data_IF_467235507348
#
_entry.id   IF_467235507348
#
_cell.length_a   1.000
_cell.length_b   1.000
_cell.length_c   1.000
_cell.angle_alpha   90.00
_cell.angle_beta   90.00
_cell.angle_gamma   90.00
#
_symmetry.space_group_name_H-M   'P 1'
#
loop_
_entity.id
_entity.type
_entity.pdbx_description
1 polymer ?
#
# COMPACT_ATOMS: atom_id res chain seq x y z
N UNK A 1 18.33 -13.79 13.54
CA UNK A 1 17.33 -14.04 12.27
C UNK A 1 15.70 -13.58 12.15
N UNK A 2 15.30 -12.41 12.09
CA UNK A 2 13.70 -12.21 12.09
C UNK A 2 13.20 -12.64 11.01
N UNK A 3 12.62 -14.16 11.30
CA UNK A 3 11.81 -14.70 10.84
C UNK A 3 10.45 -13.99 10.25
N UNK A 4 10.20 -13.39 8.81
CA UNK A 4 9.36 -12.64 8.73
C UNK A 4 8.05 -13.55 8.62
N UNK A 5 7.75 -14.58 8.59
CA UNK A 5 6.66 -14.94 9.06
C UNK A 5 5.92 -14.76 9.99
N UNK A 6 6.71 -14.12 10.79
CA UNK A 6 5.99 -13.31 12.34
C UNK A 6 5.59 -12.13 12.09
N UNK A 7 5.35 -11.34 10.90
CA UNK A 7 4.72 -9.97 11.12
C UNK A 7 3.06 -10.60 10.72
N UNK A 8 2.66 -11.41 9.88
CA UNK A 8 1.42 -11.51 9.73
C UNK A 8 0.77 -12.43 10.48
N UNK A 9 1.38 -13.21 11.32
CA UNK A 9 1.02 -13.88 12.79
C UNK A 9 0.83 -12.68 13.98
N UNK A 10 1.56 -11.75 13.86
CA UNK A 10 1.79 -10.65 15.16
C UNK A 10 0.53 -10.15 14.64
N UNK A 11 0.36 -9.58 13.31
CA UNK A 11 -0.61 -9.27 12.57
C UNK A 11 -2.03 -9.46 13.38
N UNK A 12 -2.75 -10.36 13.51
CA UNK A 12 -3.26 -11.85 13.47
C UNK A 12 -3.67 -12.00 15.20
N UNK A 13 -2.86 -12.07 15.51
CA UNK A 13 -2.79 -11.98 16.71
C UNK A 13 -2.89 -10.89 17.90
N UNK A 14 -2.48 -9.60 17.72
CA UNK A 14 -2.88 -8.52 17.88
C UNK A 14 -4.94 -7.94 17.30
N UNK A 15 -5.12 -8.46 16.42
CA UNK A 15 -6.47 -8.53 16.01
C UNK A 15 -7.53 -9.19 17.17
N UNK A 16 -7.52 -10.70 16.62
CA UNK A 16 -7.94 -11.47 17.07
C UNK A 16 -7.25 -12.82 17.46
N UNK A 17 -6.65 -12.92 18.86
CA UNK A 17 -5.42 -13.43 19.68
C UNK A 17 -5.99 -15.42 19.18
N UNK A 18 -7.60 -15.66 19.66
CA UNK A 18 -8.01 -16.63 19.27
C UNK A 18 -7.88 -17.65 18.08
N UNK A 19 -7.88 -16.52 17.35
CA UNK A 19 -8.12 -17.44 15.31
C UNK A 19 -6.53 -17.52 15.40
N UNK A 20 -5.63 -17.11 16.02
CA UNK A 20 -4.25 -16.95 15.41
C UNK A 20 -3.07 -18.47 15.51
N UNK A 21 -4.05 -19.20 16.53
CA UNK A 21 -3.75 -21.06 15.86
C UNK A 21 -3.94 -21.79 15.01
N UNK A 22 -5.15 -20.88 14.46
CA UNK A 22 -5.52 -21.57 13.53
C UNK A 22 -5.05 -21.40 11.85
N UNK A 23 -3.89 -20.53 11.20
CA UNK A 23 -3.67 -20.82 10.36
C UNK A 23 -2.09 -21.08 10.00
N UNK A 24 -1.49 -21.25 9.24
CA UNK A 24 -0.02 -21.31 8.53
C UNK A 24 -0.17 -19.91 8.06
N UNK A 25 1.00 -19.01 7.89
CA UNK A 25 1.20 -17.67 7.50
C UNK A 25 3.08 -17.80 6.58
N UNK A 26 2.94 -17.08 5.03
CA UNK A 26 3.46 -17.03 4.22
C UNK A 26 3.47 -15.23 3.97
N UNK A 27 4.36 -14.94 4.03
CA UNK A 27 4.91 -13.30 3.59
C UNK A 27 6.17 -13.45 2.43
N UNK A 28 5.67 -12.74 1.39
CA UNK A 28 6.53 -12.54 0.71
C UNK A 28 6.34 -10.88 0.32
N UNK A 29 8.03 -10.50 -0.12
CA UNK A 29 7.95 -9.05 -0.79
C UNK A 29 7.98 -9.46 -2.16
N UNK A 30 8.12 -8.90 -2.42
CA UNK A 30 7.79 -8.95 -4.54
C UNK A 30 8.23 -7.73 -5.26
N UNK A 31 9.11 -8.19 -6.44
CA UNK A 31 9.08 -6.76 -7.26
C UNK A 31 7.99 -6.79 -8.17
N UNK A 32 7.11 -7.32 -8.37
CA UNK A 32 6.11 -7.32 -9.64
C UNK A 32 5.33 -5.78 -8.74
N UNK A 33 5.15 -5.53 -7.68
CA UNK A 33 4.33 -4.74 -6.69
C UNK A 33 4.96 -3.32 -7.09
N UNK A 34 4.52 -2.27 -7.40
CA UNK A 34 4.99 -0.71 -7.45
C UNK A 34 4.33 0.00 -6.09
N UNK A 35 5.37 0.77 -6.21
CA UNK A 35 4.83 1.77 -4.75
C UNK A 35 4.79 0.82 -3.46
N UNK A 36 3.98 1.48 -2.69
CA UNK A 36 3.66 0.84 -1.41
C UNK A 36 2.30 0.27 -1.28
N UNK A 37 2.19 -0.96 -3.04
CA UNK A 37 0.86 -1.95 -2.66
C UNK A 37 1.50 -3.65 -2.20
N UNK A 38 0.12 -3.98 -1.77
CA UNK A 38 0.24 -5.62 -1.09
C UNK A 38 -0.86 -5.72 -1.53
N UNK A 39 -1.37 -7.29 -1.53
CA UNK A 39 -2.19 -7.99 -1.38
C UNK A 39 -2.28 -9.54 -0.53
N UNK A 40 -3.29 -9.65 -0.01
CA UNK A 40 -3.63 -10.89 1.05
C UNK A 40 -4.70 -11.87 0.62
N UNK A 41 -4.17 -13.26 0.33
CA UNK A 41 -5.46 -14.53 0.39
C UNK A 41 -5.26 -15.25 1.68
N UNK A 42 -6.13 -16.15 1.60
CA UNK A 42 -6.60 -17.19 1.77
C UNK A 42 -6.84 -18.26 0.98
N UNK A 43 -5.50 -19.60 0.77
CA UNK A 43 -5.45 -20.71 0.42
C UNK A 43 -5.75 -21.96 1.16
N UNK A 44 -6.69 -22.65 1.58
CA UNK A 44 -7.32 -23.83 2.45
C UNK A 44 -6.55 -23.22 3.60
N UNK A 45 -5.40 -23.23 4.62
CA UNK A 45 -5.00 -23.11 5.75
C UNK A 45 -4.03 -21.79 5.91
N UNK A 46 -3.70 -21.45 4.76
CA UNK A 46 -2.50 -21.20 4.47
C UNK A 46 -3.06 -19.20 3.86
N UNK A 47 -2.52 -18.18 5.43
CA UNK A 47 -2.99 -16.96 5.29
C UNK A 47 -1.23 -16.53 4.24
N UNK A 48 -1.92 -15.75 3.16
CA UNK A 48 -0.63 -15.54 2.14
C UNK A 48 -0.78 -14.19 1.80
N UNK A 49 0.23 -13.66 2.61
CA UNK A 49 0.57 -12.44 2.22
C UNK A 49 1.39 -11.82 1.43
N UNK A 50 1.52 -10.93 0.24
CA UNK A 50 2.03 -10.64 -0.53
C UNK A 50 2.16 -8.99 -1.20
N UNK A 51 3.62 -8.55 -0.43
CA UNK A 51 3.76 -6.80 -0.58
C UNK A 51 5.40 -6.36 -1.74
N UNK A 52 5.54 -5.16 -1.94
CA UNK A 52 6.44 -4.78 -2.79
C UNK A 52 7.50 -4.98 -2.22
N UNK A 53 8.42 -4.57 -2.85
CA UNK A 53 9.67 -4.65 -2.23
C UNK A 53 10.16 -3.27 -0.78
N UNK A 54 9.20 -2.14 -1.90
CA UNK A 54 9.24 -1.11 -1.02
C UNK A 54 9.01 -1.23 0.69
N UNK A 55 7.64 -1.67 0.63
CA UNK A 55 7.89 -2.01 2.16
C UNK A 55 8.90 -2.17 3.31
N UNK A 56 9.74 -3.34 2.45
CA UNK A 56 11.12 -3.75 3.51
C UNK A 56 11.68 -2.20 4.39
N UNK A 57 11.41 -1.20 3.81
CA UNK A 57 12.26 0.27 4.33
C UNK A 57 11.10 0.80 5.20
N UNK A 58 10.30 0.21 5.59
CA UNK A 58 8.82 0.92 6.36
C UNK A 58 9.02 0.41 7.61
N UNK A 59 8.74 1.00 8.81
CA UNK A 59 8.69 0.36 9.97
C UNK A 59 7.94 -0.81 9.93
N UNK A 60 8.03 -1.59 11.14
CA UNK A 60 7.00 -3.13 11.35
C UNK A 60 6.02 -2.46 11.42
N UNK A 61 5.58 -1.69 12.12
CA UNK A 61 4.35 -0.99 12.98
C UNK A 61 3.07 -0.44 11.63
N UNK A 62 4.31 0.04 10.75
CA UNK A 62 3.18 0.59 9.60
C UNK A 62 2.59 -1.09 8.99
N UNK A 63 3.50 -1.51 8.75
CA UNK A 63 3.60 -2.86 8.13
C UNK A 63 2.24 -3.71 8.78
N UNK A 64 2.76 -4.32 9.90
CA UNK A 64 1.29 -4.58 10.24
C UNK A 64 -0.20 -3.85 10.60
N UNK A 65 -0.03 -2.40 10.59
CA UNK A 65 -1.47 -1.42 10.07
C UNK A 65 -1.64 -2.13 8.70
N UNK A 66 -1.09 -2.25 7.36
CA UNK A 66 -1.51 -2.56 6.21
C UNK A 66 -2.31 -4.21 6.30
N UNK A 67 -1.47 -5.03 6.96
CA UNK A 67 -1.84 -6.61 7.47
C UNK A 67 -3.32 -6.57 7.67
N UNK A 68 -3.41 -6.10 8.58
CA UNK A 68 -4.31 -6.18 9.74
C UNK A 68 -5.51 -5.06 8.92
N UNK A 69 -5.14 -4.42 8.14
CA UNK A 69 -6.41 -3.75 6.94
C UNK A 69 -6.94 -4.89 6.11
N UNK A 70 -5.96 -5.59 5.41
CA UNK A 70 -5.93 -6.50 4.57
C UNK A 70 -6.52 -7.77 5.13
N UNK A 71 -6.54 -8.35 6.62
CA UNK A 71 -7.15 -9.27 7.14
C UNK A 71 -8.28 -8.77 7.59
N UNK A 72 -8.96 -7.73 8.35
CA UNK A 72 -10.57 -7.08 8.12
C UNK A 72 -10.90 -7.00 6.81
N UNK A 73 -10.54 -6.78 5.43
CA UNK A 73 -10.70 -7.23 4.31
C UNK A 73 -11.22 -8.51 3.84
N UNK A 74 -10.03 -9.15 4.29
CA UNK A 74 -9.96 -10.71 3.78
C UNK A 74 -11.25 -11.57 4.77
N UNK A 75 -11.48 -11.51 5.92
CA UNK A 75 -12.26 -12.24 6.42
C UNK A 75 -13.67 -11.42 7.04
N UNK A 76 -13.72 -10.51 6.55
CA UNK A 76 -15.05 -9.86 6.25
C UNK A 76 -15.26 -9.17 8.16
N UNK A 77 -14.46 -9.23 8.71
CA UNK A 77 -15.10 -8.54 9.99
C UNK A 77 -14.40 -7.21 10.54
N UNK A 78 -15.31 -6.71 11.10
CA UNK A 78 -14.64 -5.25 11.57
C UNK A 78 -13.85 -5.39 12.80
N UNK A 79 -12.91 -4.54 12.33
CA UNK A 79 -11.41 -3.88 13.67
C UNK A 79 -11.01 -3.12 13.34
N UNK A 80 -10.42 -2.04 14.10
CA UNK A 80 -9.46 -0.72 14.22
C UNK A 80 -8.93 -1.11 14.90
N UNK A 81 -7.58 -0.66 14.47
CA UNK A 81 -6.23 -0.25 15.84
C UNK A 81 -5.46 0.61 15.42
N UNK A 82 -4.87 1.03 16.87
CA UNK A 82 -3.93 2.08 16.32
C UNK A 82 -2.32 1.89 15.35
N UNK A 83 -2.48 0.60 14.97
CA UNK A 83 -1.30 0.15 13.82
C UNK A 83 -2.21 0.35 12.51
N UNK A 84 -3.42 0.30 12.11
CA UNK A 84 -3.87 1.00 11.07
C UNK A 84 -4.19 2.01 10.67
N UNK A 85 -4.32 3.12 11.90
CA UNK A 85 -4.04 4.56 12.11
C UNK A 85 -2.95 5.24 11.20
N UNK A 86 -1.63 4.79 12.04
CA UNK A 86 -0.47 4.69 11.46
C UNK A 86 -0.29 4.17 10.14
N UNK A 87 -0.83 3.03 9.63
CA UNK A 87 -0.65 3.07 8.17
C UNK A 87 -1.19 3.95 7.15
N UNK A 88 -2.57 4.56 7.92
CA UNK A 88 -3.60 5.29 7.19
C UNK A 88 -2.47 7.02 6.90
N UNK A 89 -2.40 7.18 7.99
CA UNK A 89 -1.30 8.19 8.67
C UNK A 89 0.27 7.86 7.27
N UNK A 90 0.72 7.00 7.39
CA UNK A 90 1.73 6.90 6.43
C UNK A 90 1.29 7.28 4.46
N UNK A 91 -0.04 6.55 4.45
CA UNK A 91 -0.31 6.38 3.19
C UNK A 91 -0.59 7.90 2.97
N UNK A 92 -1.20 8.93 3.53
CA UNK A 92 -1.49 10.24 3.79
C UNK A 92 -0.49 10.72 2.59
N UNK A 93 1.01 10.24 3.14
CA UNK A 93 2.26 11.26 3.42
C UNK A 93 2.90 10.56 2.43
N UNK A 94 2.98 9.60 2.04
CA UNK A 94 3.70 8.90 1.20
C UNK A 94 4.04 9.32 -0.41
N UNK A 95 3.48 10.04 -0.93
CA UNK A 95 2.95 11.24 -2.06
C UNK A 95 4.26 12.25 -1.61
N UNK A 96 4.37 12.77 -0.79
CA UNK A 96 5.52 13.44 -0.46
C UNK A 96 6.92 13.31 -0.86
N UNK A 97 7.12 12.40 -0.05
CA UNK A 97 8.72 11.32 -0.82
C UNK A 97 8.75 10.35 -1.74
N UNK A 98 8.12 10.63 -2.38
CA UNK A 98 7.96 10.06 -3.83
C UNK A 98 8.81 11.16 -4.66
N UNK A 99 10.00 10.81 -5.50
CA UNK A 99 10.53 11.76 -6.08
C UNK A 99 9.84 12.01 -7.31
N UNK A 100 9.68 13.56 -7.83
CA UNK A 100 9.04 14.14 -8.97
C UNK A 100 9.84 14.51 -10.33
N UNK A 101 10.41 13.56 -10.36
CA UNK A 101 11.22 13.67 -11.82
C UNK A 101 10.78 13.09 -13.10
N UNK A 102 9.63 12.74 -12.93
CA UNK A 102 8.77 12.78 -14.22
C UNK A 102 8.36 13.58 -14.71
N UNK A 103 8.57 14.47 -15.51
CA UNK A 103 7.94 15.85 -15.87
C UNK A 103 7.94 15.79 -17.84
N UNK A 104 7.39 15.28 -18.18
CA UNK A 104 6.84 15.11 -19.89
C UNK A 104 6.77 17.12 -20.45
N UNK A 105 7.10 17.46 -21.25
CA UNK A 105 7.12 18.93 -21.71
C UNK A 105 5.77 19.45 -21.81
N UNK A 106 5.37 18.82 -22.64
CA UNK A 106 3.84 19.13 -23.03
C UNK A 106 2.63 19.46 -22.27
N UNK A 107 2.99 18.18 -21.40
CA UNK A 107 1.74 17.91 -20.08
C UNK A 107 2.31 18.59 -19.13
N UNK A 108 3.14 19.24 -19.13
CA UNK A 108 3.53 20.54 -18.25
C UNK A 108 3.09 21.56 -18.27
N UNK A 109 3.01 22.03 -19.43
CA UNK A 109 2.90 23.39 -19.72
C UNK A 109 1.70 23.36 -19.91
N UNK A 110 0.53 22.36 -20.20
CA UNK A 110 -0.81 21.97 -20.24
C UNK A 110 -1.01 21.80 -18.77
N UNK A 111 -0.71 21.30 -17.82
CA UNK A 111 -0.69 21.57 -16.19
C UNK A 111 -0.70 23.18 -15.44
N UNK A 112 0.23 23.73 -15.94
CA UNK A 112 0.46 25.32 -15.53
C UNK A 112 -0.66 25.98 -16.51
N UNK A 113 -1.03 26.02 -17.23
CA UNK A 113 -1.93 26.95 -18.25
C UNK A 113 -3.47 26.47 -17.17
N UNK A 114 -3.64 25.36 -17.13
CA UNK A 114 -5.02 24.70 -16.22
C UNK A 114 -5.07 25.01 -15.25
N UNK A 115 -4.06 25.26 -14.12
CA UNK A 115 -4.01 25.86 -12.80
C UNK A 115 -3.90 26.78 -12.87
N UNK A 116 -3.30 27.69 -13.44
CA UNK A 116 -2.98 28.78 -13.48
C UNK A 116 -4.82 29.42 -13.93
N UNK A 117 -5.25 28.94 -15.00
CA UNK A 117 -6.69 29.38 -15.11
C UNK A 117 -7.77 29.60 -14.40
N UNK A 118 -8.05 28.05 -13.62
CA UNK A 118 -9.01 27.67 -13.19
C UNK A 118 -8.59 27.27 -11.76
N UNK A 119 -8.00 27.24 -11.15
CA UNK A 119 -7.18 26.68 -9.46
C UNK A 119 -6.00 28.16 -8.93
N UNK A 120 -5.95 28.92 -9.75
CA UNK A 120 -4.96 30.08 -9.12
C UNK A 120 -3.97 29.59 -8.77
N UNK A 121 -3.34 28.52 -9.17
CA UNK A 121 -1.73 28.12 -8.92
C UNK A 121 -1.75 27.17 -7.87
N UNK A 122 -2.95 27.18 -7.00
CA UNK A 122 -2.93 26.16 -5.53
C UNK A 122 -2.00 25.03 -5.64
N UNK A 123 -2.56 24.02 -6.95
CA UNK A 123 -1.98 22.44 -6.98
C UNK A 123 -0.49 22.64 -7.23
N UNK A 124 0.23 21.85 -6.11
CA UNK A 124 1.38 21.57 -6.51
C UNK A 124 1.76 20.46 -7.22
N UNK A 125 2.18 20.81 -9.05
CA UNK A 125 2.73 20.14 -9.61
C UNK A 125 2.78 18.16 -9.38
N UNK A 126 2.47 17.02 -9.71
CA UNK A 126 2.59 16.31 -9.47
C UNK A 126 3.65 15.31 -10.90
N UNK A 127 3.86 14.14 -10.73
CA UNK A 127 4.07 13.67 -11.93
C UNK A 127 3.58 13.83 -13.25
N UNK A 128 4.37 14.12 -14.21
CA UNK A 128 3.28 13.81 -15.62
C UNK A 128 4.19 13.49 -16.40
N UNK A 129 2.99 12.14 -17.23
CA UNK A 129 3.68 11.45 -18.02
C UNK A 129 2.27 10.60 -18.82
N UNK A 130 2.68 10.58 -19.90
CA UNK A 130 1.46 9.84 -20.51
C UNK A 130 1.32 8.58 -20.55
N UNK A 131 0.12 8.05 -20.12
CA UNK A 131 -0.26 6.34 -19.87
C UNK A 131 -0.36 5.20 -21.45
N UNK A 132 -0.14 4.21 -20.75
CA UNK A 132 0.48 3.16 -21.82
C UNK A 132 -0.82 2.82 -22.74
N UNK A 133 -1.20 2.74 -23.33
CA UNK A 133 -2.40 2.20 -24.71
C UNK A 133 -3.14 1.07 -23.43
N UNK A 134 -3.86 1.13 -23.50
CA UNK A 134 -4.89 0.25 -22.29
C UNK A 134 -5.62 -0.67 -23.63
N UNK A 135 -4.98 -1.60 -23.23
CA UNK A 135 -5.53 -2.90 -24.88
C UNK A 135 -6.72 -3.82 -23.70
N UNK A 136 -7.38 -3.17 -22.73
CA UNK A 136 -8.34 -4.23 -22.07
C UNK A 136 -9.54 -3.95 -22.89
N UNK A 137 -9.95 -5.05 -23.69
CA UNK A 137 -11.54 -5.32 -24.15
C UNK A 137 -12.50 -5.05 -22.93
N UNK A 138 -13.18 -3.62 -23.65
CA UNK A 138 -14.29 -3.59 -22.21
C UNK A 138 -15.68 -4.72 -22.31
#
# INVERSE_FOLDING_TARGET
>A
MVSYASLVKESLEKLWPQDAGKYEYDLKYSGKFSGYNGNIRLRSNVIIMRMSKEWRRVSKEIQIGLIQELLVRLFKKKAHTMNMDLYHLFLKRVHIAIPKDEQDPMLALIFDHLNDAYLNSTLERPNLRWGKDSTRKL
#
